data_IF_065305949769
#
_entry.id   IF_065305949769
#
_cell.length_a   1.000
_cell.length_b   1.000
_cell.length_c   1.000
_cell.angle_alpha   90.00
_cell.angle_beta   90.00
_cell.angle_gamma   90.00
#
_symmetry.space_group_name_H-M   'P 1'
#
loop_
_entity.id
_entity.type
_entity.pdbx_description
1 polymer ?
#
# COMPACT_ATOMS: atom_id res chain seq x y z
N UNK A 1 -11.28 -2.85 -1.02
CA UNK A 1 -10.68 -1.78 0.21
C UNK A 1 -10.38 -1.06 -1.34
N UNK A 2 -10.70 0.21 -1.26
CA UNK A 2 -10.60 1.70 -2.26
C UNK A 2 -9.47 2.89 -1.25
N UNK A 3 -8.19 3.07 -1.06
CA UNK A 3 -8.00 4.42 -0.32
C UNK A 3 -7.63 5.37 -1.81
N UNK A 4 -8.32 6.09 -1.94
CA UNK A 4 -7.98 7.15 -2.66
C UNK A 4 -7.22 8.25 -2.13
N UNK A 5 -5.78 8.82 -2.94
CA UNK A 5 -4.84 9.47 -2.56
C UNK A 5 -4.13 8.98 -1.49
N UNK A 6 -3.42 7.68 -1.07
CA UNK A 6 -2.74 7.26 -0.56
C UNK A 6 -1.88 8.19 0.10
N UNK A 7 -1.21 8.44 1.29
CA UNK A 7 -0.41 8.59 1.63
C UNK A 7 1.07 7.95 2.65
N UNK A 8 1.90 8.25 3.44
CA UNK A 8 2.83 7.46 4.23
C UNK A 8 1.72 6.85 5.31
N UNK A 9 1.00 7.94 5.46
CA UNK A 9 0.29 6.63 7.38
C UNK A 9 -0.50 5.89 6.59
N UNK A 10 -0.65 5.53 4.68
CA UNK A 10 -1.32 4.06 4.61
C UNK A 10 -0.49 3.23 4.34
N UNK A 11 0.30 3.23 4.68
CA UNK A 11 1.66 1.92 4.41
C UNK A 11 1.70 1.21 5.48
N UNK A 12 1.59 -0.32 5.39
CA UNK A 12 1.50 -0.62 6.44
C UNK A 12 1.15 -2.35 5.59
N UNK A 13 0.71 -3.60 6.83
CA UNK A 13 0.21 -4.83 6.41
C UNK A 13 -1.46 -4.73 6.82
N UNK A 14 -2.15 -4.94 6.02
CA UNK A 14 -3.58 -5.07 5.83
C UNK A 14 -4.12 -6.56 6.03
N UNK A 15 -4.88 -6.73 6.64
CA UNK A 15 -6.06 -7.80 7.07
C UNK A 15 -7.15 -8.01 6.53
N UNK A 16 -7.55 -8.56 5.57
CA UNK A 16 -8.46 -9.22 4.86
C UNK A 16 -9.45 -9.96 5.50
N UNK A 17 -10.34 -9.46 6.22
CA UNK A 17 -11.24 -10.68 6.84
C UNK A 17 -12.84 -11.13 6.05
N UNK A 18 -12.78 -12.14 5.29
CA UNK A 18 -14.11 -12.40 4.86
C UNK A 18 -15.24 -13.28 5.33
N UNK A 19 -16.31 -13.09 5.86
CA UNK A 19 -16.86 -13.40 7.09
C UNK A 19 -18.47 -13.75 6.06
N UNK A 20 -18.64 -15.51 6.38
CA UNK A 20 -20.35 -15.32 5.61
C UNK A 20 -20.85 -16.77 6.63
N UNK A 21 -22.32 -16.48 6.60
CA UNK A 21 -22.92 -17.67 7.93
C UNK A 21 -22.00 -18.93 7.85
N UNK A 22 -21.50 -19.52 6.96
CA UNK A 22 -20.69 -20.88 7.08
C UNK A 22 -19.41 -20.33 7.91
N UNK A 23 -18.50 -19.62 7.98
CA UNK A 23 -17.52 -18.78 8.90
C UNK A 23 -16.40 -17.99 8.14
N UNK A 24 -15.85 -17.75 8.83
CA UNK A 24 -14.12 -16.88 8.45
C UNK A 24 -13.14 -16.91 7.61
N UNK A 25 -12.41 -16.81 7.03
CA UNK A 25 -11.16 -16.68 5.92
C UNK A 25 -10.84 -15.17 6.40
N UNK A 26 -9.45 -15.14 6.24
CA UNK A 26 -8.63 -14.38 6.62
C UNK A 26 -7.48 -14.56 5.74
N UNK A 27 -6.93 -13.23 4.73
CA UNK A 27 -5.92 -13.15 4.74
C UNK A 27 -4.98 -11.97 4.48
N UNK A 28 -4.00 -12.08 4.65
CA UNK A 28 -2.85 -10.90 4.62
C UNK A 28 -2.05 -10.32 3.70
N UNK A 29 -1.98 -9.11 3.34
CA UNK A 29 -1.73 -8.34 2.24
C UNK A 29 -0.96 -7.40 2.81
N UNK A 30 0.56 -7.06 2.40
CA UNK A 30 1.31 -5.92 2.73
C UNK A 30 0.77 -4.89 1.71
N UNK A 31 0.81 -4.18 1.87
CA UNK A 31 0.32 -2.75 1.21
C UNK A 31 1.54 -1.84 1.23
N UNK A 32 2.68 -1.85 0.33
CA UNK A 32 3.56 -1.06 -0.01
C UNK A 32 3.48 0.46 -0.90
N UNK A 33 3.25 1.45 -1.12
CA UNK A 33 3.31 2.80 -1.60
C UNK A 33 4.85 3.02 -1.96
N UNK A 34 4.92 2.33 -3.02
CA UNK A 34 6.71 2.64 -3.67
C UNK A 34 6.52 3.59 -3.98
N UNK A 35 6.60 5.31 -4.12
CA UNK A 35 7.12 6.19 -4.76
C UNK A 35 8.35 6.12 -5.44
N UNK A 36 7.84 5.76 -6.79
CA UNK A 36 8.36 5.58 -7.68
C UNK A 36 8.81 6.93 -8.16
N UNK A 37 9.74 7.93 -7.72
CA UNK A 37 10.12 9.50 -7.98
C UNK A 37 10.66 8.93 -9.39
N UNK A 38 9.99 9.74 -10.44
CA UNK A 38 10.57 9.45 -11.66
C UNK A 38 11.94 11.11 -11.77
N UNK A 39 12.31 11.31 -10.70
CA UNK A 39 13.16 12.12 -10.54
C UNK A 39 14.55 11.84 -10.59
N UNK A 40 15.18 11.38 -11.76
CA UNK A 40 16.34 11.50 -12.01
C UNK A 40 17.08 12.55 -11.51
N UNK A 41 17.62 12.70 -10.41
CA UNK A 41 18.67 14.05 -9.82
C UNK A 41 19.53 14.11 -11.09
N UNK A 42 19.54 15.82 -11.44
CA UNK A 42 19.93 16.00 -12.29
C UNK A 42 21.29 16.50 -11.48
N UNK A 43 22.71 15.97 -11.53
CA UNK A 43 23.67 16.24 -10.78
C UNK A 43 23.93 17.53 -11.91
N UNK A 44 23.64 18.67 -11.73
CA UNK A 44 24.51 19.88 -11.86
C UNK A 44 25.71 19.38 -11.04
N UNK A 45 26.55 19.49 -12.01
CA UNK A 45 28.12 19.72 -11.92
C UNK A 45 28.61 20.89 -11.77
N UNK A 46 28.96 21.99 -10.84
CA UNK A 46 29.26 23.15 -10.54
C UNK A 46 31.16 22.45 -10.73
#
# INVERSE_FOLDING_TARGET
MVIKNPGQQDQGIYKIVATNPQGTHSVQQNYVMKCTANEVFKTQMD
#
